data_IF_147956644805
#
_entry.id   IF_147956644805
#
_cell.length_a   1.000
_cell.length_b   1.000
_cell.length_c   1.000
_cell.angle_alpha   90.00
_cell.angle_beta   90.00
_cell.angle_gamma   90.00
#
_symmetry.space_group_name_H-M   'P 1'
#
loop_
_entity.id
_entity.type
_entity.pdbx_description
1 polymer ?
#
# COMPACT_ATOMS: atom_id res chain seq x y z
N UNK A 1 5.01 -52.44 -2.61
CA UNK A 1 3.95 -51.83 -2.07
C UNK A 1 4.06 -50.26 -2.17
N UNK A 2 3.05 -49.90 -3.47
CA UNK A 2 3.08 -48.29 -3.93
C UNK A 2 1.81 -47.81 -2.97
N UNK A 3 1.80 -47.47 -2.20
CA UNK A 3 0.82 -46.82 -1.33
C UNK A 3 -0.33 -46.02 -2.15
N UNK A 4 -1.21 -46.47 -1.89
CA UNK A 4 -2.64 -45.38 -2.87
C UNK A 4 -2.80 -43.92 -2.53
N UNK A 5 -2.27 -42.81 -3.54
CA UNK A 5 -2.12 -42.14 -3.00
C UNK A 5 -3.38 -41.49 -2.84
N UNK A 6 -4.30 -41.14 -2.35
CA UNK A 6 -5.67 -40.66 -1.82
C UNK A 6 -6.03 -39.21 -2.09
N UNK A 7 -6.78 -38.91 -2.32
CA UNK A 7 -7.52 -37.77 -3.06
C UNK A 7 -7.15 -36.24 -1.84
N UNK A 8 -7.52 -36.46 -0.29
CA UNK A 8 -6.68 -35.94 0.79
C UNK A 8 -4.90 -35.34 0.45
N UNK A 9 -4.62 -36.59 0.11
CA UNK A 9 -2.84 -36.52 -0.13
C UNK A 9 -3.00 -35.85 -0.94
N UNK A 10 -3.60 -35.44 -2.25
CA UNK A 10 -3.37 -34.55 -3.72
C UNK A 10 -3.66 -33.05 -3.21
N UNK A 11 -5.00 -33.07 -2.14
CA UNK A 11 -5.09 -31.79 -1.39
C UNK A 11 -4.02 -31.31 -0.76
N UNK A 12 -3.15 -31.96 -0.01
CA UNK A 12 -2.44 -31.47 0.90
C UNK A 12 -1.18 -31.26 0.16
N UNK A 13 -0.73 -31.74 -1.10
CA UNK A 13 0.19 -31.38 -1.92
C UNK A 13 -0.40 -30.14 -2.99
N UNK A 14 -1.52 -30.08 -3.19
CA UNK A 14 -2.09 -28.79 -3.96
C UNK A 14 -1.84 -27.75 -2.96
N UNK A 15 -2.19 -27.21 -1.71
CA UNK A 15 -1.72 -26.85 -0.81
C UNK A 15 -0.39 -26.33 0.05
N UNK A 16 0.49 -27.48 -0.13
CA UNK A 16 1.66 -27.10 -0.36
C UNK A 16 2.55 -26.23 -1.35
N UNK A 17 2.45 -26.86 -2.13
CA UNK A 17 2.32 -26.19 -3.67
C UNK A 17 1.93 -24.55 -3.83
N UNK A 18 0.93 -24.59 -3.37
CA UNK A 18 0.45 -23.23 -3.69
C UNK A 18 0.77 -21.95 -2.51
N UNK A 19 1.53 -22.59 -1.56
CA UNK A 19 1.94 -21.79 -0.62
C UNK A 19 3.81 -21.62 -0.86
N UNK A 20 4.11 -22.69 -1.43
CA UNK A 20 5.32 -22.06 -2.24
C UNK A 20 5.53 -21.39 -3.13
N UNK A 21 4.46 -21.18 -4.17
CA UNK A 21 4.14 -20.61 -5.46
C UNK A 21 4.51 -19.21 -4.81
N UNK A 22 3.43 -18.92 -3.54
CA UNK A 22 3.33 -17.77 -3.24
C UNK A 22 4.69 -16.93 -2.30
N UNK A 23 5.21 -18.11 -2.14
CA UNK A 23 6.30 -17.61 -1.67
C UNK A 23 7.24 -17.47 -2.46
N UNK A 24 7.68 -18.21 -3.37
CA UNK A 24 8.57 -17.61 -4.55
C UNK A 24 7.98 -16.09 -5.32
N UNK A 25 6.72 -16.31 -5.14
CA UNK A 25 6.44 -14.72 -5.93
C UNK A 25 6.50 -13.34 -5.09
N UNK A 26 6.76 -13.89 -3.70
CA UNK A 26 7.21 -12.84 -2.96
C UNK A 26 8.47 -12.58 -2.64
N UNK A 27 9.51 -13.23 -3.40
CA UNK A 27 10.96 -13.09 -3.25
C UNK A 27 11.42 -11.98 -4.11
N UNK A 28 11.04 -11.75 -5.11
CA UNK A 28 10.91 -10.53 -5.32
C UNK A 28 10.05 -9.67 -5.48
N UNK A 29 10.46 -7.95 -5.85
CA UNK A 29 9.79 -6.88 -5.67
C UNK A 29 8.79 -6.92 -6.58
N UNK A 30 9.19 -7.40 -7.83
CA UNK A 30 8.30 -7.51 -8.79
C UNK A 30 7.01 -8.07 -8.13
N UNK A 31 6.87 -9.65 -7.30
CA UNK A 31 5.73 -10.17 -7.65
C UNK A 31 5.12 -9.65 -6.24
N UNK A 32 5.50 -8.73 -5.79
CA UNK A 32 4.62 -8.42 -4.64
C UNK A 32 4.09 -7.40 -5.46
N UNK A 33 2.73 -7.66 -4.71
CA UNK A 33 1.18 -6.11 -5.13
C UNK A 33 1.91 -5.03 -5.46
N UNK A 34 1.03 -4.18 -6.24
CA UNK A 34 0.96 -2.65 -6.09
C UNK A 34 1.16 -2.08 -4.81
N UNK A 35 0.19 -2.48 -3.70
CA UNK A 35 -0.39 -2.14 -2.47
C UNK A 35 1.24 -1.86 -1.81
N UNK A 36 2.09 -3.00 -1.59
CA UNK A 36 3.08 -3.39 -0.96
C UNK A 36 4.49 -2.73 -1.68
N UNK A 37 4.21 -2.27 -2.93
CA UNK A 37 5.42 -1.72 -4.15
C UNK A 37 4.80 -0.12 -4.29
N UNK A 38 3.75 0.73 -2.87
CA UNK A 38 3.55 1.98 -3.57
C UNK A 38 4.56 2.87 -3.34
N UNK A 39 5.11 4.11 -4.13
CA UNK A 39 5.75 5.21 -3.61
C UNK A 39 4.90 6.02 -3.18
N UNK A 40 3.57 6.34 -3.70
CA UNK A 40 2.86 6.88 -2.93
C UNK A 40 1.29 6.25 -2.48
N UNK A 41 0.92 6.47 -1.00
CA UNK A 41 -0.61 5.86 -0.68
C UNK A 41 -1.67 6.85 -1.43
N UNK A 42 -2.56 6.19 -1.89
CA UNK A 42 -3.58 6.89 -2.85
C UNK A 42 -4.50 7.83 -2.19
N UNK A 43 -4.49 8.30 -1.16
CA UNK A 43 -4.81 9.22 0.03
C UNK A 43 -3.75 10.08 0.36
N UNK A 44 -2.54 10.19 -0.33
CA UNK A 44 -1.98 11.30 -0.52
C UNK A 44 -1.35 12.04 -1.58
N UNK A 45 -1.40 13.58 -1.33
CA UNK A 45 -1.76 14.12 -2.67
C UNK A 45 -2.80 14.28 -3.47
N UNK A 46 -2.62 15.18 -4.41
CA UNK A 46 -3.77 15.26 -4.75
C UNK A 46 -3.96 13.91 -5.93
N UNK A 47 -5.22 13.47 -6.32
CA UNK A 47 -6.55 14.24 -5.25
C UNK A 47 -6.56 13.00 -4.16
N UNK A 48 -6.84 13.90 -3.09
CA UNK A 48 -6.47 12.94 -1.61
C UNK A 48 -8.11 12.39 -1.28
N UNK A 49 -7.94 10.68 -1.85
CA UNK A 49 -9.10 10.37 -1.36
C UNK A 49 -9.09 10.24 -0.26
N UNK A 50 -10.45 10.37 0.53
CA UNK A 50 -10.38 9.76 2.24
C UNK A 50 -10.14 8.37 2.27
N UNK A 51 -9.36 7.75 3.23
CA UNK A 51 -9.82 6.21 3.81
C UNK A 51 -10.35 6.24 4.89
N UNK A 52 -11.37 4.84 4.99
CA UNK A 52 -12.18 4.59 5.44
C UNK A 52 -12.43 4.74 6.68
N UNK A 53 -11.29 4.98 7.36
CA UNK A 53 -10.70 5.09 9.04
C UNK A 53 -9.56 6.34 9.18
N UNK A 54 -9.51 7.22 10.17
CA UNK A 54 -8.37 8.16 10.13
C UNK A 54 -8.12 9.39 9.05
N UNK A 55 -9.14 9.74 8.11
CA UNK A 55 -9.45 10.79 7.38
C UNK A 55 -9.33 12.12 8.14
N UNK A 56 -8.56 11.89 9.07
CA UNK A 56 -8.73 13.69 9.58
C UNK A 56 -7.11 15.04 8.26
N UNK A 57 -8.36 15.88 8.23
CA UNK A 57 -7.26 17.05 7.54
C UNK A 57 -6.93 18.04 8.95
N UNK A 58 -5.62 18.36 8.83
CA UNK A 58 -5.66 20.00 9.40
C UNK A 58 -4.47 20.87 8.24
N UNK A 59 -5.55 21.70 8.01
CA UNK A 59 -5.27 23.08 7.20
C UNK A 59 -4.76 23.85 8.33
N UNK A 60 -3.50 24.33 8.16
CA UNK A 60 -2.81 25.41 8.57
C UNK A 60 -2.11 26.53 7.73
N UNK A 61 -2.57 27.96 7.96
CA UNK A 61 -2.52 29.08 6.73
C UNK A 61 -1.32 29.91 7.82
N UNK A 62 -0.47 30.18 7.34
CA UNK A 62 0.31 31.32 7.23
C UNK A 62 0.53 32.07 6.58
N UNK A 63 1.74 33.82 6.52
CA UNK A 63 1.38 34.82 5.52
C UNK A 63 1.58 34.21 4.23
N UNK A 64 2.69 33.67 4.30
CA UNK A 64 3.73 32.68 2.78
C UNK A 64 3.25 31.40 2.54
N UNK A 65 2.44 30.72 3.75
CA UNK A 65 2.25 29.04 2.94
C UNK A 65 0.94 28.67 3.70
N UNK A 66 0.63 27.28 2.60
CA UNK A 66 -0.75 26.43 3.50
C UNK A 66 -0.06 25.26 3.13
N UNK A 67 -0.22 24.76 4.60
CA UNK A 67 0.25 23.40 5.20
C UNK A 67 -0.89 22.53 5.14
N UNK A 68 -0.87 21.55 4.88
CA UNK A 68 -2.08 20.37 4.50
C UNK A 68 -1.45 19.41 5.36
N UNK A 69 -1.46 18.67 6.35
CA UNK A 69 -1.26 17.55 7.27
C UNK A 69 -2.34 16.38 7.32
N UNK A 70 -1.57 15.63 6.67
CA UNK A 70 -2.63 14.12 6.94
C UNK A 70 -2.02 13.27 8.27
N UNK A 71 -3.28 13.02 9.05
CA UNK A 71 -2.87 11.97 10.23
C UNK A 71 -2.40 10.83 10.18
N UNK A 72 -3.49 9.94 8.64
CA UNK A 72 -3.10 8.71 8.55
C UNK A 72 -1.49 8.20 8.48
N UNK A 73 -1.21 9.08 7.33
CA UNK A 73 0.38 9.02 6.93
C UNK A 73 1.71 9.84 7.83
N UNK A 74 1.07 10.79 8.75
CA UNK A 74 1.64 11.35 9.09
C UNK A 74 2.55 12.73 7.97
N UNK A 75 1.95 12.86 6.97
CA UNK A 75 2.55 13.27 6.04
C UNK A 75 2.14 15.25 5.99
N UNK A 76 2.90 16.08 5.54
CA UNK A 76 2.71 17.36 5.23
C UNK A 76 3.20 17.60 4.04
N UNK A 77 1.84 18.49 3.51
CA UNK A 77 2.12 19.13 2.31
C UNK A 77 2.46 20.71 2.83
N UNK A 78 3.44 21.24 1.81
CA UNK A 78 3.44 22.62 1.91
C UNK A 78 3.25 23.32 0.60
N UNK A 79 2.09 24.42 0.68
CA UNK A 79 2.26 24.94 -0.59
C UNK A 79 2.64 26.48 -0.65
N UNK A 80 3.62 26.61 -1.05
CA UNK A 80 3.93 28.17 -1.03
C UNK A 80 3.09 29.28 -1.44
N UNK A 81 3.00 30.57 -1.29
CA UNK A 81 1.79 31.50 -2.00
C UNK A 81 2.17 32.42 -2.30
N UNK A 82 3.75 32.50 -2.65
CA UNK A 82 4.80 33.34 -3.33
C UNK A 82 4.66 33.47 -4.45
N UNK A 83 3.73 32.66 -5.31
CA UNK A 83 3.46 32.46 -6.80
C UNK A 83 4.88 31.79 -7.65
N UNK A 84 5.63 31.03 -6.95
CA UNK A 84 6.68 30.49 -7.65
C UNK A 84 6.55 28.91 -8.42
N UNK A 85 6.63 28.50 -9.50
CA UNK A 85 6.41 27.66 -10.11
C UNK A 85 7.02 25.98 -9.38
N UNK A 86 5.44 25.63 -9.23
CA UNK A 86 5.33 23.76 -8.93
C UNK A 86 5.98 22.75 -9.09
#
# INVERSE_FOLDING_TARGET
>A
MVGRFDRDDLGNLCHVQQRRDAREAADSAEGRSLAERCISWGTVGPPMIPPTHNANLQIVQTRDMVLIIHEMIHDVRVIPLDGRPH
#
